data_IF_026083765278
#
_entry.id   IF_026083765278
#
_cell.length_a   1.000
_cell.length_b   1.000
_cell.length_c   1.000
_cell.angle_alpha   90.00
_cell.angle_beta   90.00
_cell.angle_gamma   90.00
#
_symmetry.space_group_name_H-M   'P 1'
#
loop_
_entity.id
_entity.type
_entity.pdbx_description
1 polymer ?
#
# COMPACT_ATOMS: atom_id res chain seq x y z
N UNK A 1 25.83 11.77 32.41
CA UNK A 1 25.44 11.45 31.36
C UNK A 1 24.64 12.21 30.48
N UNK A 2 24.41 13.04 29.14
CA UNK A 2 24.19 14.23 29.08
C UNK A 2 23.00 12.90 27.69
N UNK A 3 21.81 13.37 27.99
CA UNK A 3 20.81 13.07 26.81
C UNK A 3 21.64 13.33 25.90
N UNK A 4 22.02 12.86 24.70
CA UNK A 4 21.93 13.20 23.41
C UNK A 4 20.33 13.30 22.75
N UNK A 5 19.95 14.58 23.23
CA UNK A 5 18.59 14.92 22.44
C UNK A 5 18.77 15.32 20.83
N UNK A 6 19.49 14.50 20.25
CA UNK A 6 19.49 15.16 18.91
C UNK A 6 19.92 14.14 17.61
N UNK A 7 20.14 13.14 18.00
CA UNK A 7 19.39 12.09 16.94
C UNK A 7 18.29 11.37 16.93
N UNK A 8 17.09 11.62 16.03
CA UNK A 8 15.48 11.35 15.90
C UNK A 8 15.37 10.14 15.47
N UNK A 9 16.42 9.04 15.19
CA UNK A 9 16.57 7.74 14.98
C UNK A 9 16.85 6.79 16.19
N UNK A 10 17.56 7.64 17.38
CA UNK A 10 17.92 6.75 18.05
C UNK A 10 19.46 5.18 18.19
N UNK A 11 19.63 5.49 16.51
CA UNK A 11 20.73 4.86 16.53
C UNK A 11 21.12 5.60 14.98
N UNK A 12 22.06 4.88 14.58
CA UNK A 12 22.76 5.05 13.06
C UNK A 12 22.57 4.16 12.23
N UNK A 13 21.29 4.97 11.29
CA UNK A 13 20.92 3.92 10.00
C UNK A 13 22.12 3.42 9.49
N UNK A 14 21.80 2.26 8.83
CA UNK A 14 22.36 1.23 8.08
C UNK A 14 22.18 1.81 6.28
N UNK A 15 23.53 2.88 5.99
CA UNK A 15 23.71 3.42 4.67
C UNK A 15 23.41 1.72 3.23
N UNK A 16 24.03 1.04 3.58
CA UNK A 16 24.62 -0.10 2.49
C UNK A 16 22.84 -0.64 3.06
N UNK A 17 22.32 -1.05 3.77
CA UNK A 17 20.59 -1.94 3.83
C UNK A 17 19.88 -1.16 2.99
N UNK A 18 20.01 0.64 3.43
CA UNK A 18 19.24 1.41 2.70
C UNK A 18 19.13 1.65 1.25
N UNK A 19 20.79 1.45 0.55
CA UNK A 19 20.83 1.36 -0.86
C UNK A 19 20.71 0.48 -1.61
N UNK A 20 21.02 -0.84 -0.91
CA UNK A 20 20.51 -2.05 -1.57
C UNK A 20 18.96 -2.32 -1.47
N UNK A 21 18.12 -1.90 -0.58
CA UNK A 21 16.87 -1.84 -0.63
C UNK A 21 16.34 -0.51 -2.38
N UNK A 22 16.82 0.84 -2.16
CA UNK A 22 16.74 1.50 -2.85
C UNK A 22 16.90 1.27 -4.32
N UNK A 23 17.95 0.49 -4.51
CA UNK A 23 18.14 -0.18 -5.50
C UNK A 23 17.15 -0.92 -6.09
N UNK A 24 16.93 -1.97 -5.44
CA UNK A 24 15.51 -2.97 -5.66
C UNK A 24 14.33 -1.78 -5.70
N UNK A 25 13.98 -1.28 -5.42
CA UNK A 25 12.49 -0.36 -5.64
C UNK A 25 12.55 0.16 -7.03
N UNK A 26 14.09 0.45 -7.33
CA UNK A 26 14.39 1.58 -8.68
C UNK A 26 14.07 0.62 -9.89
N UNK A 27 14.85 -0.76 -9.53
CA UNK A 27 14.52 -1.37 -10.42
C UNK A 27 13.42 -2.00 -10.60
N UNK A 28 12.76 -2.18 -9.69
CA UNK A 28 10.87 -2.44 -9.82
C UNK A 28 10.21 -1.43 -10.63
N UNK A 29 10.53 0.04 -10.12
CA UNK A 29 10.10 1.32 -10.70
C UNK A 29 10.25 1.38 -11.96
N UNK A 30 11.41 1.17 -12.53
CA UNK A 30 12.18 1.01 -14.10
C UNK A 30 11.31 0.04 -14.65
N UNK A 31 10.97 -1.46 -14.21
CA UNK A 31 10.23 -1.99 -14.55
C UNK A 31 8.58 -1.42 -15.15
N UNK A 32 8.45 -1.31 -13.65
CA UNK A 32 6.62 -0.77 -13.89
C UNK A 32 6.35 0.11 -14.95
N UNK A 33 7.39 1.01 -15.20
CA UNK A 33 7.70 2.19 -16.01
C UNK A 33 7.60 1.51 -17.62
N UNK A 34 8.34 0.97 -17.62
CA UNK A 34 8.15 -0.21 -18.92
C UNK A 34 7.04 -0.93 -19.34
N UNK A 35 6.75 -1.45 -18.54
CA UNK A 35 5.52 -2.12 -18.20
C UNK A 35 4.43 -1.16 -18.91
N UNK A 36 4.03 -0.18 -18.16
CA UNK A 36 3.05 0.69 -17.94
C UNK A 36 3.00 1.34 -19.52
N UNK A 37 4.90 1.74 -19.86
CA UNK A 37 4.29 2.15 -21.36
C UNK A 37 4.38 1.19 -22.73
N UNK A 38 4.69 -0.15 -21.94
CA UNK A 38 4.45 -0.97 -23.63
C UNK A 38 2.78 -1.64 -23.32
N UNK A 39 2.25 -1.91 -22.28
CA UNK A 39 1.00 -2.18 -22.03
C UNK A 39 -0.19 -1.15 -22.20
N UNK A 40 0.35 0.16 -21.75
CA UNK A 40 -1.30 1.36 -22.00
C UNK A 40 -1.85 1.30 -20.67
N UNK A 41 -1.66 0.35 -19.31
CA UNK A 41 -2.43 -0.14 -18.36
C UNK A 41 -2.02 0.95 -17.79
N UNK A 42 -2.58 2.46 -17.86
CA UNK A 42 -2.50 3.56 -17.04
C UNK A 42 -2.72 3.24 -15.16
N UNK A 43 -3.69 2.36 -14.44
CA UNK A 43 -3.73 1.53 -13.65
C UNK A 43 -2.20 1.77 -12.62
N UNK A 44 -1.54 1.44 -13.12
CA UNK A 44 0.00 1.32 -12.80
C UNK A 44 0.82 2.16 -12.73
N UNK A 45 0.25 3.64 -12.88
CA UNK A 45 0.93 4.58 -12.58
C UNK A 45 1.41 4.90 -11.16
N UNK A 46 -0.10 4.34 -9.92
CA UNK A 46 -0.31 4.52 -8.63
C UNK A 46 1.05 3.39 -8.06
N UNK A 47 1.34 2.02 -8.49
CA UNK A 47 2.73 1.47 -8.32
C UNK A 47 3.90 1.95 -8.26
N UNK A 48 4.00 2.56 -9.83
CA UNK A 48 4.83 3.61 -9.85
C UNK A 48 5.23 4.64 -8.95
N UNK A 49 4.15 5.67 -8.76
CA UNK A 49 4.51 7.07 -7.82
C UNK A 49 4.92 6.18 -6.41
N UNK A 50 4.24 5.16 -5.62
CA UNK A 50 4.65 4.36 -4.76
C UNK A 50 6.28 4.00 -4.62
N UNK A 51 6.98 3.25 -5.80
CA UNK A 51 8.08 2.95 -6.45
C UNK A 51 9.33 4.11 -6.11
N UNK A 52 8.61 4.85 -6.62
CA UNK A 52 9.21 6.11 -6.14
C UNK A 52 9.33 6.67 -5.20
N UNK A 53 8.26 7.26 -4.06
CA UNK A 53 8.13 7.56 -2.53
C UNK A 53 9.12 6.40 -2.04
N UNK A 54 9.55 4.96 -2.01
CA UNK A 54 10.52 4.59 -1.17
C UNK A 54 11.82 4.36 -1.91
N UNK A 55 11.99 4.64 -3.08
CA UNK A 55 13.25 5.46 -3.37
C UNK A 55 13.66 6.24 -3.00
N UNK A 56 13.17 7.58 -3.25
CA UNK A 56 13.65 8.95 -2.56
C UNK A 56 13.64 8.33 -0.65
N UNK A 57 12.83 7.82 -0.35
CA UNK A 57 12.52 7.73 0.89
C UNK A 57 13.53 7.11 1.60
N UNK A 58 14.26 6.01 0.79
CA UNK A 58 15.24 4.90 1.40
C UNK A 58 16.17 5.92 1.12
N UNK A 59 16.69 6.59 -0.08
CA UNK A 59 17.96 7.76 -0.74
C UNK A 59 18.19 8.38 1.09
N UNK A 60 16.80 9.26 1.20
CA UNK A 60 17.12 10.06 2.26
C UNK A 60 17.37 9.28 3.08
N UNK A 61 17.59 7.98 3.63
CA UNK A 61 17.64 7.34 4.99
C UNK A 61 19.06 6.92 4.73
N UNK A 62 19.57 6.53 3.42
CA UNK A 62 21.29 6.35 3.11
C UNK A 62 21.60 7.99 3.43
N UNK A 63 21.20 9.01 3.48
CA UNK A 63 22.16 9.96 3.76
C UNK A 63 22.19 10.30 4.89
N UNK A 64 21.48 9.84 5.81
CA UNK A 64 21.26 9.81 7.75
C UNK A 64 22.17 8.94 8.20
N UNK A 65 22.93 8.39 7.10
CA UNK A 65 24.09 7.19 7.47
C UNK A 65 25.07 8.74 7.78
N UNK A 66 25.11 9.55 7.09
CA UNK A 66 26.47 10.28 7.21
C UNK A 66 26.02 11.79 8.13
N UNK A 67 24.87 11.94 8.21
CA UNK A 67 24.20 12.75 9.07
C UNK A 67 23.04 12.66 9.40
N UNK A 68 23.07 11.60 10.92
CA UNK A 68 21.62 11.16 11.61
C UNK A 68 20.89 12.82 12.21
N UNK A 69 21.71 14.14 12.38
CA UNK A 69 21.24 14.66 13.19
C UNK A 69 20.43 15.77 12.13
N UNK A 70 20.31 15.34 10.85
CA UNK A 70 19.33 16.26 9.88
C UNK A 70 18.07 15.77 9.94
N UNK A 71 17.73 17.04 10.46
CA UNK A 71 15.75 16.86 10.50
C UNK A 71 15.13 16.75 9.30
N UNK A 72 15.87 17.63 7.90
CA UNK A 72 15.36 17.58 6.62
C UNK A 72 15.00 16.04 6.50
N UNK A 73 16.32 14.88 6.00
CA UNK A 73 16.37 13.55 5.30
C UNK A 73 15.32 13.16 6.43
N UNK A 74 15.16 13.11 7.82
CA UNK A 74 14.43 12.08 8.79
C UNK A 74 13.26 12.50 8.40
N UNK A 75 12.70 13.59 8.08
CA UNK A 75 11.34 13.89 7.97
C UNK A 75 10.95 13.21 6.26
N UNK A 76 11.24 13.56 5.41
CA UNK A 76 11.28 12.97 3.68
C UNK A 76 11.35 11.37 4.23
N UNK A 77 12.21 11.00 4.51
CA UNK A 77 12.33 9.26 4.80
C UNK A 77 10.84 9.03 5.34
N UNK A 78 10.31 9.83 6.44
CA UNK A 78 9.24 9.00 7.32
C UNK A 78 7.98 9.49 6.59
N UNK A 79 7.80 10.83 5.89
CA UNK A 79 6.37 10.64 4.85
C UNK A 79 6.25 10.09 4.31
N UNK A 80 7.59 10.05 3.60
CA UNK A 80 7.73 8.68 1.99
C UNK A 80 7.30 7.76 1.89
N UNK A 81 8.18 7.05 3.16
CA UNK A 81 8.17 5.92 3.31
C UNK A 81 6.57 5.43 4.37
N UNK A 82 5.92 6.28 5.20
CA UNK A 82 4.30 6.40 5.65
C UNK A 82 3.48 5.94 4.16
N UNK A 83 3.71 7.33 3.02
CA UNK A 83 2.96 7.28 2.12
C UNK A 83 3.03 6.18 1.19
N UNK A 84 4.16 5.75 0.78
CA UNK A 84 4.20 4.98 -0.29
C UNK A 84 3.12 3.45 0.34
N UNK A 85 2.87 3.08 1.07
CA UNK A 85 1.88 2.07 1.11
C UNK A 85 0.53 2.40 1.05
N UNK A 86 -0.01 3.88 1.30
CA UNK A 86 -0.97 4.44 0.71
C UNK A 86 -1.41 4.07 -0.26
N UNK A 87 -0.51 4.47 -1.56
CA UNK A 87 -0.56 4.47 -2.83
C UNK A 87 -0.93 3.43 -3.58
N UNK A 88 -0.10 2.34 -2.75
CA UNK A 88 -0.03 0.81 -3.01
C UNK A 88 -1.18 0.22 -2.64
N UNK A 89 -1.87 0.43 -1.85
CA UNK A 89 -3.11 0.12 -1.59
C UNK A 89 -4.26 0.49 -2.55
N UNK A 90 -4.00 2.04 -2.98
CA UNK A 90 -4.98 2.52 -3.97
C UNK A 90 -4.59 1.47 -5.29
N UNK A 91 -3.52 1.47 -5.64
CA UNK A 91 -2.87 0.31 -6.74
C UNK A 91 -3.76 -1.03 -7.02
N UNK A 92 -4.14 -1.72 -5.79
CA UNK A 92 -4.79 -3.00 -5.03
C UNK A 92 -6.14 -2.32 -5.25
N UNK A 93 -6.45 -1.53 -4.77
CA UNK A 93 -7.80 -1.07 -4.78
C UNK A 93 -8.39 -0.65 -6.31
N UNK A 94 -7.78 -0.28 -7.02
CA UNK A 94 -8.34 0.18 -8.76
C UNK A 94 -8.00 -1.15 -9.12
N UNK A 95 -7.31 -2.28 -9.11
CA UNK A 95 -6.93 -3.42 -10.29
C UNK A 95 -8.04 -4.29 -9.80
N UNK A 96 -8.25 -4.55 -8.35
CA UNK A 96 -9.47 -5.30 -7.90
C UNK A 96 -11.03 -4.55 -8.94
N UNK A 97 -11.01 -3.18 -9.16
CA UNK A 97 -12.15 -2.77 -9.32
C UNK A 97 -12.42 -3.11 -10.54
N UNK A 98 -10.70 -3.04 -11.81
CA UNK A 98 -11.00 -3.77 -12.63
C UNK A 98 -11.10 -5.00 -13.24
N UNK A 99 -10.52 -5.91 -12.19
CA UNK A 99 -11.18 -7.37 -12.29
C UNK A 99 -11.98 -7.48 -12.42
N UNK A 100 -13.03 -7.02 -11.48
CA UNK A 100 -14.39 -7.34 -10.93
C UNK A 100 -15.09 -6.94 -12.53
N UNK A 101 -15.06 -5.43 -13.15
CA UNK A 101 -15.62 -4.84 -13.98
C UNK A 101 -15.28 -6.48 -15.22
N UNK A 102 -14.15 -6.91 -15.38
CA UNK A 102 -13.81 -7.84 -16.73
C UNK A 102 -14.01 -8.75 -16.23
N UNK A 103 -14.70 -9.24 -14.97
CA UNK A 103 -15.87 -10.64 -14.75
C UNK A 103 -16.81 -10.68 -15.61
N UNK A 104 -17.44 -8.92 -15.86
CA UNK A 104 -18.61 -9.10 -16.57
C UNK A 104 -19.84 -8.93 -15.19
N UNK A 105 -19.73 -9.58 -13.90
CA UNK A 105 -20.23 -9.83 -12.70
C UNK A 105 -20.28 -9.00 -11.53
N UNK A 106 -20.31 -7.21 -12.01
CA UNK A 106 -20.17 -6.33 -11.86
C UNK A 106 -21.46 -5.96 -10.23
N UNK A 107 -22.44 -6.55 -10.74
CA UNK A 107 -23.41 -7.01 -9.40
C UNK A 107 -23.47 -7.64 -8.36
N UNK A 108 -22.55 -8.53 -8.52
CA UNK A 108 -21.75 -9.56 -7.36
C UNK A 108 -21.03 -8.52 -6.19
N UNK A 109 -20.25 -7.64 -6.60
CA UNK A 109 -19.79 -6.84 -5.73
C UNK A 109 -20.82 -5.94 -4.68
N UNK A 110 -20.57 -6.12 -3.40
CA UNK A 110 -21.29 -5.63 -2.11
C UNK A 110 -21.57 -4.05 -2.49
N UNK A 111 -20.52 -3.45 -2.80
CA UNK A 111 -20.45 -1.77 -3.06
C UNK A 111 -20.21 -1.91 -4.55
N UNK A 112 -20.66 -0.81 -5.10
CA UNK A 112 -20.64 -0.20 -6.61
C UNK A 112 -19.16 0.11 -6.35
N UNK A 113 -18.40 -0.49 -7.47
CA UNK A 113 -17.28 -0.82 -7.13
C UNK A 113 -16.19 0.43 -7.59
N UNK A 114 -16.57 1.28 -7.97
CA UNK A 114 -16.21 2.71 -8.21
C UNK A 114 -16.59 3.50 -6.81
N UNK A 115 -17.45 3.62 -5.50
CA UNK A 115 -17.34 4.10 -4.75
C UNK A 115 -16.62 3.54 -3.73
N UNK A 116 -16.27 1.99 -3.95
CA UNK A 116 -15.48 1.18 -3.14
C UNK A 116 -13.99 1.74 -2.44
N UNK A 117 -13.46 2.15 -4.38
CA UNK A 117 -11.86 2.61 -4.60
C UNK A 117 -11.77 3.53 -4.10
N UNK A 118 -12.74 4.33 -4.09
CA UNK A 118 -12.63 6.09 -3.75
C UNK A 118 -12.51 6.25 -2.20
N UNK A 119 -13.95 5.17 -1.57
CA UNK A 119 -13.51 5.56 -0.23
C UNK A 119 -12.92 4.86 0.67
N UNK A 120 -12.32 3.96 0.30
CA UNK A 120 -10.90 3.29 0.82
C UNK A 120 -9.72 4.22 0.68
N UNK A 121 -9.33 4.70 -0.38
CA UNK A 121 -8.26 5.99 -0.70
C UNK A 121 -8.23 7.03 0.20
N UNK A 122 -9.79 7.65 0.07
CA UNK A 122 -10.16 8.70 1.06
C UNK A 122 -9.61 8.12 2.20
N UNK A 123 -9.93 7.15 3.36
CA UNK A 123 -9.80 6.74 4.20
C UNK A 123 -8.34 6.54 4.52
N UNK A 124 -7.65 6.00 3.77
CA UNK A 124 -6.05 5.55 3.89
C UNK A 124 -5.53 6.66 3.83
N UNK A 125 -5.81 8.11 2.79
CA UNK A 125 -5.61 9.48 3.20
C UNK A 125 -5.76 10.31 4.41
N UNK A 126 -7.32 10.38 4.81
CA UNK A 126 -7.16 10.48 6.21
C UNK A 126 -6.67 10.21 7.52
N UNK A 127 -6.72 9.13 7.27
CA UNK A 127 -5.39 7.70 7.91
C UNK A 127 -3.85 8.79 8.07
N UNK A 128 -3.52 8.58 6.70
CA UNK A 128 -1.85 9.24 6.64
C UNK A 128 -2.03 10.43 7.32
N UNK A 129 -2.75 11.55 6.85
CA UNK A 129 -2.86 13.31 7.84
C UNK A 129 -2.62 12.94 9.28
N UNK A 130 -3.37 12.09 9.53
CA UNK A 130 -3.81 11.36 11.35
C UNK A 130 -2.17 10.86 11.30
N UNK A 131 -1.54 10.26 10.98
CA UNK A 131 -0.19 9.93 11.29
C UNK A 131 1.56 10.74 10.94
N UNK A 132 1.21 11.53 10.06
CA UNK A 132 1.64 12.68 9.45
C UNK A 132 1.40 13.65 10.71
N UNK A 133 0.86 14.01 11.25
CA UNK A 133 0.30 15.03 12.59
C UNK A 133 1.06 14.61 13.56
N UNK A 134 0.67 13.34 13.90
CA UNK A 134 1.39 12.80 15.01
C UNK A 134 3.26 12.99 14.65
N UNK A 135 3.17 11.99 13.75
CA UNK A 135 4.72 11.98 13.40
C UNK A 135 5.58 13.39 13.30
N UNK A 136 4.99 14.39 12.56
CA UNK A 136 5.32 15.77 12.81
C UNK A 136 5.43 16.64 14.62
N UNK A 137 4.65 16.18 15.36
CA UNK A 137 4.81 16.40 16.07
C UNK A 137 5.82 15.81 17.38
N UNK A 138 6.10 14.51 16.92
CA UNK A 138 6.95 13.62 17.32
C UNK A 138 8.28 14.42 17.04
N UNK A 139 8.77 14.70 16.41
CA UNK A 139 10.12 15.79 15.57
C UNK A 139 10.24 17.06 17.01
N UNK A 140 9.57 17.22 17.72
CA UNK A 140 9.41 18.86 18.37
C UNK A 140 8.77 18.61 19.60
N UNK A 141 8.71 17.46 20.50
CA UNK A 141 8.02 17.17 21.35
C UNK A 141 9.39 17.12 22.28
N UNK A 142 9.61 17.69 23.08
CA UNK A 142 10.61 18.30 24.38
C UNK A 142 10.27 17.27 25.87
N UNK A 143 8.58 17.11 25.87
CA UNK A 143 8.30 16.51 27.28
C UNK A 143 7.44 15.00 26.85
N UNK A 144 7.69 14.00 27.62
CA UNK A 144 7.14 13.22 28.19
C UNK A 144 5.78 13.05 28.10
N UNK A 145 4.79 13.87 28.05
CA UNK A 145 3.71 14.26 27.79
C UNK A 145 3.29 14.29 26.41
N UNK A 146 3.91 14.92 25.96
CA UNK A 146 4.09 15.69 24.75
C UNK A 146 4.58 14.31 23.23
N UNK A 147 5.36 13.60 23.80
CA UNK A 147 5.59 12.44 23.48
C UNK A 147 4.88 11.37 23.00
N UNK A 148 3.93 11.01 24.16
CA UNK A 148 3.21 10.35 24.35
C UNK A 148 1.69 10.21 23.26
N UNK A 149 1.82 11.46 23.29
CA UNK A 149 0.54 12.33 22.88
C UNK A 149 0.63 12.06 21.12
N UNK A 150 1.72 12.73 20.39
CA UNK A 150 2.19 12.69 18.99
C UNK A 150 2.21 10.99 19.09
N UNK A 151 2.76 9.59 20.17
CA UNK A 151 2.81 8.26 19.65
C UNK A 151 1.02 8.01 19.49
N UNK A 152 0.50 8.35 20.36
CA UNK A 152 -0.79 7.95 20.40
C UNK A 152 -1.71 8.40 19.20
N UNK A 153 -1.61 9.44 18.90
CA UNK A 153 -2.06 10.06 17.43
C UNK A 153 -1.36 9.09 15.98
N UNK A 154 -0.21 8.97 16.33
CA UNK A 154 0.05 7.79 15.17
C UNK A 154 -0.80 6.94 15.50
N UNK A 155 -1.00 5.83 16.60
CA UNK A 155 -1.22 5.13 16.34
C UNK A 155 -2.48 4.82 16.38
N UNK A 156 -3.52 5.87 16.50
CA UNK A 156 -5.10 5.71 16.20
C UNK A 156 -4.98 5.91 14.57
N UNK A 157 -4.14 6.75 14.11
CA UNK A 157 -4.21 6.73 12.51
C UNK A 157 -3.51 5.17 11.61
N UNK A 158 -2.76 4.48 12.12
CA UNK A 158 -2.05 3.41 11.95
C UNK A 158 -3.40 2.35 12.19
N UNK A 159 -4.20 2.24 13.41
CA UNK A 159 -4.94 1.37 13.55
C UNK A 159 -6.57 1.35 12.91
N UNK A 160 -6.93 2.42 12.66
CA UNK A 160 -7.91 2.64 12.11
C UNK A 160 -7.39 2.34 10.27
N UNK A 161 -6.01 2.66 9.96
CA UNK A 161 -5.72 2.26 8.32
C UNK A 161 -5.86 0.75 8.34
N UNK A 162 -5.64 0.01 9.22
CA UNK A 162 -5.46 -1.61 9.48
C UNK A 162 -7.14 -2.22 9.25
N UNK A 163 -8.13 -1.21 10.03
CA UNK A 163 -9.55 -1.29 9.89
C UNK A 163 -10.02 -1.12 8.70
N UNK A 164 -9.42 -0.23 7.84
CA UNK A 164 -10.65 0.06 6.69
C UNK A 164 -9.91 -1.05 5.63
N UNK A 165 -8.49 -1.34 5.51
CA UNK A 165 -7.98 -2.13 5.03
C UNK A 165 -8.51 -4.00 5.31
N UNK A 166 -9.02 -4.25 6.48
CA UNK A 166 -9.61 -5.71 7.26
C UNK A 166 -11.07 -5.31 6.23
N UNK A 167 -11.73 -4.02 6.41
CA UNK A 167 -13.03 -4.55 5.56
C UNK A 167 -13.06 -4.48 4.06
N UNK A 168 -11.58 -3.62 3.29
CA UNK A 168 -11.82 -4.00 2.20
C UNK A 168 -11.32 -5.67 1.87
N UNK A 169 -10.39 -6.02 2.54
CA UNK A 169 -10.13 -7.08 2.24
C UNK A 169 -10.77 -8.20 2.44
N UNK A 170 -12.39 -8.36 3.34
CA UNK A 170 -13.26 -8.99 3.52
C UNK A 170 -13.99 -8.73 2.40
N UNK A 171 -14.35 -7.70 1.58
CA UNK A 171 -15.29 -6.94 0.40
C UNK A 171 -14.90 -7.66 -1.07
N UNK A 172 -12.84 -8.10 -1.15
CA UNK A 172 -12.58 -8.89 -2.30
C UNK A 172 -12.97 -10.66 -1.82
N UNK A 173 -12.85 -10.79 -0.75
CA UNK A 173 -13.10 -12.21 -0.29
C UNK A 173 -14.76 -12.71 -0.34
N UNK A 174 -15.05 -12.12 -0.33
CA UNK A 174 -17.04 -12.41 -0.48
C UNK A 174 -16.82 -12.18 -1.91
N UNK A 175 -16.45 -11.13 -2.57
CA UNK A 175 -16.53 -11.16 -4.31
C UNK A 175 -16.06 -12.47 -5.05
N UNK A 176 -14.76 -12.87 -4.34
CA UNK A 176 -14.45 -14.17 -4.92
C UNK A 176 -15.43 -15.30 -4.26
N UNK A 177 -15.84 -15.72 -3.31
CA UNK A 177 -16.93 -16.65 -3.03
C UNK A 177 -18.27 -16.47 -4.07
N UNK A 178 -18.27 -15.41 -3.62
CA UNK A 178 -19.32 -15.29 -5.29
C UNK A 178 -19.34 -15.32 -6.27
N UNK A 179 -18.31 -15.25 -7.04
CA UNK A 179 -18.08 -15.23 -8.81
C UNK A 179 -17.51 -17.05 -9.22
N UNK A 180 -16.87 -17.47 -7.35
CA UNK A 180 -16.34 -19.01 -7.54
C UNK A 180 -18.01 -19.70 -7.95
N UNK A 181 -19.12 -18.96 -7.62
CA UNK A 181 -20.31 -20.77 -8.32
C UNK A 181 -20.23 -20.91 -8.99
N UNK A 182 -20.65 -22.30 -9.25
CA UNK A 182 -20.88 -22.39 -10.37
C UNK A 182 -21.60 -22.05 -11.76
N UNK A 183 -22.98 -21.33 -11.55
CA UNK A 183 -23.77 -20.30 -12.39
C UNK A 183 -22.98 -18.87 -13.22
N UNK A 184 -22.10 -18.53 -11.84
CA UNK A 184 -21.30 -17.34 -12.49
C UNK A 184 -19.71 -17.42 -13.05
N UNK A 185 -18.89 -18.59 -12.64
CA UNK A 185 -17.76 -18.86 -13.43
C UNK A 185 -17.67 -19.76 -14.49
N UNK A 186 -18.56 -20.18 -15.54
CA UNK A 186 -18.78 -20.63 -16.53
C UNK A 186 -19.04 -18.83 -17.55
N UNK A 187 -19.37 -17.90 -17.04
CA UNK A 187 -19.59 -17.13 -17.94
C UNK A 187 -18.15 -15.94 -17.84
N UNK A 188 -17.16 -16.36 -17.04
CA UNK A 188 -16.09 -15.56 -17.57
C UNK A 188 -15.04 -16.54 -18.43
N UNK A 189 -14.67 -15.36 -18.62
CA UNK A 189 -13.68 -15.40 -19.92
C UNK A 189 -12.33 -16.22 -19.58
N UNK A 190 -11.90 -17.54 -19.68
CA UNK A 190 -10.48 -18.22 -19.56
C UNK A 190 -9.35 -16.99 -19.50
N UNK A 191 -9.53 -16.47 -20.45
CA UNK A 191 -8.33 -15.66 -21.00
C UNK A 191 -7.28 -14.82 -19.65
N UNK A 192 -8.84 -14.47 -18.78
CA UNK A 192 -8.45 -13.35 -17.89
C UNK A 192 -8.05 -13.89 -16.50
N UNK A 193 -7.66 -15.14 -16.25
CA UNK A 193 -6.99 -16.46 -15.58
C UNK A 193 -7.50 -15.82 -14.05
N UNK A 194 -8.50 -15.13 -13.91
CA UNK A 194 -8.94 -14.73 -13.00
C UNK A 194 -8.62 -15.59 -11.63
N UNK A 195 -8.22 -16.72 -10.88
CA UNK A 195 -7.91 -17.54 -9.95
C UNK A 195 -6.44 -16.81 -9.82
N UNK A 196 -5.71 -16.74 -10.86
CA UNK A 196 -4.60 -16.55 -10.88
C UNK A 196 -4.29 -15.14 -9.94
N UNK A 197 -5.05 -13.90 -10.86
CA UNK A 197 -5.25 -12.75 -10.20
C UNK A 197 -5.34 -12.10 -9.12
N UNK A 198 -6.58 -12.98 -8.56
CA UNK A 198 -7.12 -13.23 -7.18
C UNK A 198 -5.77 -13.63 -6.32
N UNK A 199 -4.99 -14.59 -6.58
CA UNK A 199 -4.14 -14.82 -6.00
C UNK A 199 -3.27 -14.34 -5.51
N UNK A 200 -2.54 -13.20 -6.61
CA UNK A 200 -1.53 -12.00 -6.99
C UNK A 200 -2.13 -11.12 -6.27
N UNK A 201 -3.10 -11.18 -6.13
CA UNK A 201 -4.50 -9.30 -4.96
C UNK A 201 -4.25 -10.22 -3.95
N UNK A 202 -4.51 -11.37 -3.17
CA UNK A 202 -4.44 -11.39 -1.91
C UNK A 202 -2.93 -11.78 -0.84
N UNK A 203 -1.78 -12.84 -1.97
CA UNK A 203 -0.66 -12.04 -2.19
C UNK A 203 0.00 -10.59 -1.25
N UNK A 204 -0.57 -9.79 -2.15
CA UNK A 204 -0.22 -8.21 -2.33
C UNK A 204 -0.68 -7.42 -1.16
N UNK A 205 -2.23 -8.16 -0.79
CA UNK A 205 -3.04 -7.52 0.26
C UNK A 205 -2.53 -7.96 1.37
N UNK A 206 -1.84 -9.67 1.74
CA UNK A 206 -1.24 -9.86 2.97
C UNK A 206 0.21 -9.13 3.85
N UNK A 207 0.98 -9.02 2.31
CA UNK A 207 2.20 -8.15 2.59
C UNK A 207 2.20 -6.53 3.15
N UNK A 208 0.44 -5.88 2.88
CA UNK A 208 0.02 -4.81 3.11
C UNK A 208 -0.09 -5.01 4.49
N UNK A 209 -0.81 -6.00 5.02
CA UNK A 209 -1.66 -6.13 6.39
C UNK A 209 0.05 -6.48 7.83
N UNK A 210 1.24 -7.86 6.85
CA UNK A 210 2.14 -7.52 7.87
C UNK A 210 3.02 -6.35 8.01
N UNK A 211 2.89 -5.29 7.12
CA UNK A 211 3.41 -4.00 7.39
C UNK A 211 2.71 -3.53 8.65
N UNK A 212 1.60 -3.46 8.04
CA UNK A 212 0.37 -2.48 9.39
C UNK A 212 0.46 -2.36 10.14
N UNK A 213 0.64 -4.03 10.45
CA UNK A 213 0.56 -4.77 11.26
C UNK A 213 2.15 -4.91 12.54
N UNK A 214 3.08 -4.79 11.87
CA UNK A 214 4.53 -4.39 12.16
C UNK A 214 4.60 -2.98 12.92
N UNK A 215 3.69 -1.94 11.52
CA UNK A 215 4.38 -0.86 12.39
C UNK A 215 3.21 -0.16 13.89
N UNK A 216 2.06 -0.61 13.53
CA UNK A 216 0.78 -1.01 14.84
C UNK A 216 1.44 -1.65 15.98
N UNK A 217 2.26 -2.44 16.30
CA UNK A 217 3.13 -2.94 17.70
C UNK A 217 4.54 -2.26 17.69
N UNK A 218 5.15 -2.28 16.15
CA UNK A 218 6.51 -0.95 16.62
C UNK A 218 6.17 0.48 17.56
N UNK A 219 4.69 1.22 16.71
CA UNK A 219 4.88 1.93 17.92
C UNK A 219 3.84 2.10 18.82
N UNK A 220 3.19 1.18 19.27
CA UNK A 220 2.96 0.53 20.49
C UNK A 220 4.07 0.46 21.60
N UNK A 221 4.90 0.03 21.34
CA UNK A 221 6.09 -0.56 21.85
C UNK A 221 6.95 0.49 22.36
N UNK A 222 7.02 1.53 21.62
CA UNK A 222 7.35 2.91 22.22
C UNK A 222 9.09 3.00 21.77
N UNK A 223 9.59 4.10 22.19
CA UNK A 223 10.75 4.52 21.26
C UNK A 223 12.14 3.59 22.79
N UNK A 224 11.71 3.22 23.52
CA UNK A 224 12.40 2.08 24.22
C UNK A 224 11.86 0.44 23.60
N UNK A 225 11.64 0.32 22.88
CA UNK A 225 10.95 -1.07 22.31
C UNK A 225 11.97 -1.92 21.58
N UNK A 226 12.42 -3.12 21.73
CA UNK A 226 13.55 -3.67 20.99
C UNK A 226 13.42 -3.36 19.58
N UNK A 227 11.91 -3.38 18.77
CA UNK A 227 11.52 -3.33 17.45
C UNK A 227 12.11 -2.09 16.84
N UNK A 228 12.09 -0.75 17.58
CA UNK A 228 12.61 0.35 17.73
C UNK A 228 14.46 0.52 17.58
N UNK A 229 15.17 -0.01 18.42
CA UNK A 229 16.74 -0.01 18.99
C UNK A 229 17.19 -0.90 17.39
N UNK A 230 16.59 -1.94 17.09
CA UNK A 230 16.88 -2.88 15.84
C UNK A 230 16.49 -2.48 14.10
N UNK A 231 17.17 -2.38 13.48
CA UNK A 231 17.14 -1.90 12.49
C UNK A 231 16.87 -2.71 11.62
N UNK A 232 16.84 -4.06 11.66
CA UNK A 232 16.78 -5.18 10.62
C UNK A 232 14.77 -5.61 10.90
N UNK A 233 14.42 -5.28 11.83
CA UNK A 233 12.63 -5.46 11.89
C UNK A 233 11.91 -4.90 10.73
N UNK A 234 12.85 -3.40 11.20
CA UNK A 234 12.31 -2.60 9.81
C UNK A 234 12.46 -2.81 7.94
N UNK A 235 13.57 -3.12 8.22
CA UNK A 235 13.57 -3.48 6.54
C UNK A 235 12.72 -5.16 6.24
N UNK A 236 12.74 -5.88 7.06
CA UNK A 236 12.13 -7.08 7.04
C UNK A 236 10.85 -7.31 6.83
N UNK A 237 9.60 -6.06 7.75
CA UNK A 237 8.67 -6.23 7.93
C UNK A 237 8.31 -5.16 7.70
N UNK A 238 8.99 -3.77 7.10
CA UNK A 238 8.42 -3.12 7.05
C UNK A 238 8.21 -2.50 5.00
N UNK A 239 9.77 -2.48 4.43
CA UNK A 239 10.27 -2.44 3.63
C UNK A 239 9.85 -3.76 2.60
N UNK A 240 10.78 -4.80 3.10
CA UNK A 240 10.31 -6.06 2.07
C UNK A 240 9.36 -6.58 1.62
N UNK A 241 8.05 -6.64 2.66
CA UNK A 241 7.00 -6.61 1.64
C UNK A 241 6.36 -5.64 0.91
N UNK A 242 6.59 -4.00 1.26
CA UNK A 242 6.35 -3.70 0.36
C UNK A 242 6.96 -4.05 -1.33
N UNK A 243 8.12 -4.30 -1.24
CA UNK A 243 9.18 -4.82 -2.57
C UNK A 243 8.40 -6.08 -3.18
N UNK A 244 8.05 -7.10 -2.17
CA UNK A 244 7.17 -8.38 -2.81
C UNK A 244 5.94 -8.10 -2.90
N UNK A 245 5.39 -6.86 -2.87
CA UNK A 245 4.13 -6.54 -3.18
C UNK A 245 4.57 -6.22 -4.64
N UNK A 246 5.20 -5.11 -4.65
CA UNK A 246 4.90 -4.31 -6.16
C UNK A 246 6.11 -5.38 -6.98
N UNK A 247 6.61 -6.78 -6.55
CA UNK A 247 7.10 -7.57 -7.57
C UNK A 247 5.71 -8.33 -8.08
N UNK A 248 5.15 -8.43 -7.03
CA UNK A 248 3.37 -9.40 -7.51
C UNK A 248 2.70 -8.41 -8.15
N UNK A 249 2.88 -7.38 -8.24
CA UNK A 249 1.73 -6.99 -9.04
C UNK A 249 2.39 -6.28 -10.26
N UNK A 250 3.52 -6.75 -11.09
CA UNK A 250 4.21 -6.88 -12.11
C UNK A 250 3.34 -7.92 -13.36
N UNK A 251 2.73 -9.11 -12.52
CA UNK A 251 2.22 -9.99 -13.13
C UNK A 251 0.83 -9.21 -13.71
N UNK A 252 -0.13 -8.54 -12.90
CA UNK A 252 -1.12 -7.92 -13.05
C UNK A 252 -0.96 -7.30 -14.92
N UNK A 253 -0.10 -6.40 -14.85
CA UNK A 253 0.06 -6.14 -16.55
C UNK A 253 -0.27 -7.02 -17.82
N UNK A 254 -0.41 -8.82 -16.75
CA UNK A 254 -0.37 -9.58 -18.57
C UNK A 254 -2.05 -10.25 -18.26
N UNK A 255 -3.02 -9.58 -17.17
CA UNK A 255 -4.46 -9.60 -17.57
C UNK A 255 -4.71 -8.97 -18.36
N UNK A 256 -5.24 -9.50 -19.38
CA UNK A 256 -6.12 -8.41 -20.44
C UNK A 256 -7.36 -7.90 -19.83
N UNK A 257 -6.85 -6.80 -19.07
CA UNK A 257 -7.85 -6.17 -18.35
C UNK A 257 -9.07 -5.00 -19.11
N UNK A 258 -8.27 -5.16 -20.70
CA UNK A 258 -9.06 -3.69 -21.35
C UNK A 258 -10.33 -4.23 -21.97
N UNK A 259 -11.12 -3.78 -21.05
CA UNK A 259 -12.66 -3.55 -20.87
C UNK A 259 -13.01 -4.67 -22.54
N UNK A 260 -13.98 -5.55 -22.24
CA UNK A 260 -14.52 -6.02 -23.20
C UNK A 260 -15.38 -4.62 -23.52
N UNK A 261 -15.34 -3.68 -24.27
CA UNK A 261 -16.30 -2.78 -24.22
C UNK A 261 -17.86 -3.66 -24.83
N UNK A 262 -18.93 -3.76 -23.96
CA UNK A 262 -20.00 -3.80 -23.83
C UNK A 262 -20.73 -3.40 -25.38
N UNK A 263 -20.62 -3.82 -26.39
CA UNK A 263 -21.23 -3.62 -27.72
C UNK A 263 -22.46 -4.88 -27.63
N UNK A 264 -23.16 -4.57 -27.33
CA UNK A 264 -24.47 -5.00 -26.69
C UNK A 264 -25.95 -4.44 -26.19
N UNK A 265 -26.21 -3.89 -27.25
CA UNK A 265 -27.70 -3.21 -27.13
C UNK A 265 -28.77 -4.19 -26.02
N UNK A 266 -29.06 -3.24 -24.99
CA UNK A 266 -30.77 -3.54 -24.39
C UNK A 266 -31.52 -4.43 -25.19
N UNK A 267 -31.53 -5.72 -25.09
CA UNK A 267 -32.70 -6.30 -25.66
C UNK A 267 -33.97 -5.32 -25.11
N UNK A 268 -34.42 -4.01 -26.07
CA UNK A 268 -35.76 -3.62 -25.77
C UNK A 268 -37.04 -4.62 -25.52
N UNK A 269 -37.20 -4.74 -24.46
CA UNK A 269 -38.60 -5.42 -23.84
C UNK A 269 -39.64 -5.09 -25.30
N UNK A 270 -39.80 -5.91 -26.04
CA UNK A 270 -40.92 -4.95 -26.78
C UNK A 270 -42.25 -5.39 -26.16
N UNK A 271 -43.11 -4.25 -26.35
CA UNK A 271 -44.07 -3.71 -25.71
C UNK A 271 -45.00 -4.36 -26.84
N UNK A 272 -45.71 -5.65 -26.35
CA UNK A 272 -46.46 -6.02 -26.40
C UNK A 272 -48.14 -5.54 -26.16
N UNK A 273 -48.70 -4.54 -27.17
CA UNK A 273 -49.65 -4.17 -27.27
C UNK A 273 -51.04 -4.93 -28.27
#
# INVERSE_FOLDING_TARGET
MSSDSSNLYGYVPSGIVAIVFGAIFLVLTVLHLWRIVRTKHWFGIATLVGGIFEVIGLAARAYSHHDALAKGPYIIQVLLILLAPIIFSAAIYMFLGRLIRATGHAELSFIRINILTKLFVLGDVICFFIQASGAGKLVNADTTSAINSAQNTVLVGLGLQVVFFCIFALCAVVFHVRISRPENKMNVDPALHLNWMLYSLYFSSAMIVIRNIYRLVEYKTGTSGYLQVHEWPAYVFDIAPMACMMMASLFWYSADTKAVRVSGSYPLVSQDV
#
